data_IF_265652682428
#
_entry.id   IF_265652682428
#
_cell.length_a   1.000
_cell.length_b   1.000
_cell.length_c   1.000
_cell.angle_alpha   90.00
_cell.angle_beta   90.00
_cell.angle_gamma   90.00
#
_symmetry.space_group_name_H-M   'P 1'
#
loop_
_entity.id
_entity.type
_entity.pdbx_description
1 polymer ?
#
# COMPACT_ATOMS: atom_id res chain seq x y z
N UNK A 1 -34.28 14.03 13.77
CA UNK A 1 -33.81 12.88 13.88
C UNK A 1 -33.15 13.14 12.70
N UNK A 2 -31.63 12.76 13.18
CA UNK A 2 -30.49 13.35 12.25
C UNK A 2 -30.05 11.90 12.06
N UNK A 3 -30.57 11.13 10.80
CA UNK A 3 -30.21 9.65 10.48
C UNK A 3 -28.53 9.94 10.33
N UNK A 4 -28.59 9.34 11.92
CA UNK A 4 -26.66 9.10 11.36
C UNK A 4 -26.43 8.29 10.28
N UNK A 5 -25.63 8.67 8.76
CA UNK A 5 -25.18 8.31 8.37
C UNK A 5 -24.35 6.85 8.57
N UNK A 6 -24.47 5.64 8.60
CA UNK A 6 -23.83 4.75 8.58
C UNK A 6 -23.33 4.85 7.43
N UNK A 7 -21.92 5.04 7.27
CA UNK A 7 -21.00 5.50 6.09
C UNK A 7 -20.64 3.30 5.90
N UNK A 8 -20.74 3.42 4.32
CA UNK A 8 -20.03 2.16 3.99
C UNK A 8 -18.78 1.95 4.43
N UNK A 9 -17.95 1.26 5.18
CA UNK A 9 -16.65 1.01 5.70
C UNK A 9 -16.11 0.26 4.37
N UNK A 10 -14.79 1.39 4.06
CA UNK A 10 -13.89 1.33 3.01
C UNK A 10 -12.55 0.67 3.26
N UNK A 11 -11.91 0.19 3.02
CA UNK A 11 -10.86 -0.90 2.66
C UNK A 11 -10.50 -0.22 1.92
N UNK A 12 -9.05 0.43 1.95
CA UNK A 12 -8.12 0.88 0.76
C UNK A 12 -6.73 0.26 0.97
N UNK A 13 -6.67 -0.32 -0.39
CA UNK A 13 -5.49 -1.43 -0.18
C UNK A 13 -4.10 -0.36 -1.21
N UNK A 14 -3.12 -0.62 -0.26
CA UNK A 14 -1.66 0.18 -0.70
C UNK A 14 -0.74 -1.05 -0.88
N UNK A 15 0.06 -0.90 -2.24
CA UNK A 15 1.11 -1.86 -2.44
C UNK A 15 1.93 -1.10 -3.16
N UNK A 16 3.43 -1.25 -1.87
CA UNK A 16 4.79 -1.01 -2.17
C UNK A 16 5.81 -1.85 -2.10
N UNK A 17 6.98 -0.96 -3.18
CA UNK A 17 8.12 -1.79 -3.10
C UNK A 17 9.03 -0.77 -2.81
N UNK A 18 9.40 -0.64 -1.31
CA UNK A 18 10.95 0.36 -1.11
C UNK A 18 10.46 1.44 -1.42
N UNK A 19 9.90 2.24 -2.24
CA UNK A 19 9.91 3.67 -2.66
C UNK A 19 9.65 4.74 -1.75
N UNK A 20 9.87 4.96 -0.69
CA UNK A 20 9.68 5.83 0.74
C UNK A 20 8.80 6.83 -0.09
N UNK A 21 9.66 7.67 -0.70
CA UNK A 21 9.08 8.91 -1.72
C UNK A 21 7.70 8.76 -2.23
N UNK A 22 7.68 8.20 -2.98
CA UNK A 22 6.01 8.25 -3.53
C UNK A 22 5.00 7.20 -2.79
N UNK A 23 5.26 6.68 -1.69
CA UNK A 23 4.71 5.49 -0.82
C UNK A 23 4.33 6.86 0.04
N UNK A 24 5.15 7.59 0.56
CA UNK A 24 4.53 8.77 1.85
C UNK A 24 4.28 9.92 1.36
N UNK A 25 4.56 10.54 -0.30
CA UNK A 25 3.80 11.22 -0.49
C UNK A 25 2.10 11.05 -0.88
N UNK A 26 1.84 10.05 -1.38
CA UNK A 26 0.69 9.02 -2.01
C UNK A 26 -0.66 8.41 -0.38
N UNK A 27 0.46 8.25 0.71
CA UNK A 27 -0.52 8.46 2.08
C UNK A 27 -0.62 9.69 2.84
N UNK A 28 0.37 10.73 2.38
CA UNK A 28 -0.14 11.79 3.19
C UNK A 28 -1.33 12.77 2.20
N UNK A 29 -1.06 12.53 0.97
CA UNK A 29 -1.94 13.14 0.09
C UNK A 29 -3.16 12.85 0.42
N UNK A 30 -3.50 11.45 0.40
CA UNK A 30 -4.98 11.00 0.92
C UNK A 30 -5.13 10.98 2.25
N UNK A 31 -4.82 11.07 2.89
CA UNK A 31 -5.06 11.70 4.60
C UNK A 31 -5.18 13.07 4.57
N UNK A 32 -4.52 13.82 3.75
CA UNK A 32 -4.83 15.28 3.99
C UNK A 32 -6.34 15.20 3.29
N UNK A 33 -6.38 14.67 2.10
CA UNK A 33 -7.73 15.05 1.20
C UNK A 33 -8.87 14.37 1.89
N UNK A 34 -8.69 13.28 2.14
CA UNK A 34 -10.07 12.17 2.54
C UNK A 34 -11.06 12.34 3.62
N UNK A 35 -11.90 12.84 3.18
CA UNK A 35 -12.67 13.46 3.53
C UNK A 35 -14.14 12.81 4.71
N UNK A 36 -13.84 11.27 3.82
CA UNK A 36 -14.40 9.73 3.98
C UNK A 36 -13.91 9.40 5.37
N UNK A 37 -15.27 9.21 6.53
CA UNK A 37 -14.57 9.30 7.67
C UNK A 37 -14.62 7.65 8.20
N UNK A 38 -15.04 6.79 7.55
CA UNK A 38 -15.44 5.36 7.67
C UNK A 38 -14.68 4.51 6.93
N UNK A 39 -12.66 4.40 7.28
CA UNK A 39 -11.85 3.59 6.07
C UNK A 39 -10.99 3.02 6.62
N UNK A 40 -10.29 2.31 6.30
CA UNK A 40 -8.97 1.76 6.54
C UNK A 40 -7.30 1.14 5.45
N UNK A 41 -6.73 1.26 6.35
CA UNK A 41 -5.50 0.89 5.17
C UNK A 41 -5.43 -0.93 5.32
N UNK A 42 -5.47 -1.49 4.77
CA UNK A 42 -4.67 -2.87 4.36
C UNK A 42 -3.02 -2.20 3.09
N UNK A 43 -1.69 -2.26 3.82
CA UNK A 43 -0.56 -2.11 3.11
C UNK A 43 0.27 -3.79 3.20
N UNK A 44 0.25 -3.52 1.94
CA UNK A 44 1.53 -4.28 1.04
C UNK A 44 2.83 -4.08 1.21
N UNK A 45 3.68 -4.33 1.67
CA UNK A 45 5.27 -3.60 1.35
C UNK A 45 5.83 -4.69 1.03
N UNK A 46 6.66 -5.12 -0.20
CA UNK A 46 6.95 -6.14 -0.86
C UNK A 46 8.54 -6.02 -1.33
N UNK A 47 8.92 -6.35 0.20
CA UNK A 47 10.81 -5.86 -0.43
C UNK A 47 11.61 -6.78 -1.13
N UNK A 48 12.33 -6.18 -2.16
CA UNK A 48 13.15 -6.51 -3.29
C UNK A 48 13.99 -7.80 -2.81
N UNK A 49 14.07 -8.88 -2.81
CA UNK A 49 15.06 -9.59 -3.28
C UNK A 49 16.53 -9.49 -4.00
N UNK A 50 17.61 -10.11 -3.57
CA UNK A 50 18.73 -9.90 -4.01
C UNK A 50 18.83 -10.11 -5.75
N UNK A 51 17.86 -11.45 -5.64
CA UNK A 51 17.63 -11.50 -7.27
C UNK A 51 17.18 -10.74 -7.89
N UNK A 52 15.63 -9.72 -7.34
CA UNK A 52 14.83 -8.99 -7.99
C UNK A 52 15.58 -7.65 -8.46
N UNK A 53 17.10 -7.40 -7.32
CA UNK A 53 17.35 -5.98 -7.84
C UNK A 53 18.19 -5.79 -8.59
N UNK A 54 18.30 -6.74 -9.25
CA UNK A 54 19.31 -6.92 -10.91
C UNK A 54 18.19 -6.42 -11.83
N UNK A 55 17.02 -6.01 -11.31
CA UNK A 55 16.21 -5.37 -12.58
C UNK A 55 15.87 -4.13 -11.92
N UNK A 56 16.43 -3.87 -11.10
CA UNK A 56 15.73 -1.85 -10.46
C UNK A 56 16.76 -1.48 -10.30
N UNK A 57 16.17 -0.12 -10.07
CA UNK A 57 17.69 0.91 -9.81
C UNK A 57 17.29 1.50 -8.50
N UNK A 58 18.24 0.53 -7.94
CA UNK A 58 18.71 0.15 -6.42
C UNK A 58 18.71 1.34 -5.93
N UNK A 59 19.50 2.85 -5.80
CA UNK A 59 19.64 3.72 -5.03
C UNK A 59 18.35 4.10 -4.58
N UNK A 60 17.37 3.88 -5.65
CA UNK A 60 15.64 4.81 -4.85
C UNK A 60 14.67 3.70 -4.15
N UNK A 61 15.26 2.74 -4.12
CA UNK A 61 14.95 1.90 -2.94
C UNK A 61 15.34 2.08 -1.43
N UNK A 62 14.40 2.30 -0.81
CA UNK A 62 15.11 2.73 1.04
C UNK A 62 14.01 2.19 1.52
N UNK A 63 13.86 0.58 0.77
CA UNK A 63 13.37 -0.75 2.34
C UNK A 63 13.09 -0.27 3.55
N UNK A 64 13.91 -0.29 4.15
CA UNK A 64 14.23 -0.07 5.45
C UNK A 64 13.33 1.01 5.92
N UNK A 65 13.48 2.24 4.94
CA UNK A 65 12.80 3.52 5.43
C UNK A 65 11.37 3.62 5.39
N UNK A 66 10.95 2.70 4.54
CA UNK A 66 9.64 2.57 4.08
C UNK A 66 8.88 2.06 4.90
N UNK A 67 9.78 0.76 5.51
CA UNK A 67 8.92 -0.13 6.28
C UNK A 67 8.51 0.80 7.96
N UNK A 68 9.97 1.26 8.02
CA UNK A 68 9.85 2.59 9.07
C UNK A 68 8.69 3.33 9.26
N UNK A 69 8.41 4.05 8.19
CA UNK A 69 7.46 4.99 8.00
C UNK A 69 6.08 4.34 7.97
N UNK A 70 6.06 3.25 7.50
CA UNK A 70 4.66 2.49 6.96
C UNK A 70 4.21 2.66 8.92
N UNK A 71 4.65 1.82 9.20
CA UNK A 71 4.62 1.93 10.32
C UNK A 71 3.77 2.78 11.78
N UNK A 72 4.36 4.20 10.90
CA UNK A 72 3.22 5.19 11.54
C UNK A 72 2.30 5.69 10.82
N UNK A 73 1.72 5.11 10.34
CA UNK A 73 0.56 5.47 8.95
C UNK A 73 -0.60 5.05 10.14
N UNK A 74 -1.37 6.34 10.61
CA UNK A 74 -2.69 6.17 11.29
C UNK A 74 -3.59 5.31 10.53
N UNK A 75 -5.13 4.55 11.21
CA UNK A 75 -6.02 3.64 10.72
C UNK A 75 -4.69 2.41 9.99
N UNK A 76 -3.72 1.97 10.14
CA UNK A 76 -3.53 0.88 9.04
C UNK A 76 -4.25 -0.17 10.17
N UNK A 77 -4.87 -0.99 9.60
CA UNK A 77 -5.66 -2.71 10.27
C UNK A 77 -4.59 -3.39 10.12
N UNK A 78 -3.97 -3.52 8.83
CA UNK A 78 -2.86 -4.43 8.65
C UNK A 78 -1.95 -4.28 7.55
N UNK A 79 -0.66 -4.36 8.30
CA UNK A 79 0.84 -4.03 7.46
C UNK A 79 1.31 -5.57 7.17
N UNK A 80 1.44 -5.88 5.76
CA UNK A 80 1.80 -7.13 5.69
C UNK A 80 3.25 -6.74 4.83
N UNK A 81 4.66 -7.38 5.69
CA UNK A 81 5.67 -7.10 4.66
C UNK A 81 6.35 -8.08 4.52
N UNK A 82 6.57 -8.30 3.16
CA UNK A 82 6.72 -9.67 2.18
C UNK A 82 8.02 -9.64 1.20
N UNK A 83 8.79 -10.80 1.16
CA UNK A 83 9.81 -10.63 -0.11
C UNK A 83 8.72 -10.56 -1.03
N UNK A 84 9.15 -10.05 -2.56
CA UNK A 84 8.22 -10.09 -3.41
C UNK A 84 7.41 -11.63 -3.69
N UNK A 85 6.09 -11.82 -3.64
CA UNK A 85 5.24 -12.33 -4.31
C UNK A 85 4.98 -12.55 -5.89
N UNK A 86 4.76 -13.43 -6.50
CA UNK A 86 3.96 -13.17 -7.68
C UNK A 86 2.76 -12.68 -7.41
N UNK A 87 2.26 -11.60 -8.32
CA UNK A 87 1.26 -10.36 -8.06
C UNK A 87 -0.22 -11.28 -7.63
N UNK A 88 -0.09 -12.98 -8.75
CA UNK A 88 -1.55 -13.25 -8.12
C UNK A 88 -1.93 -13.84 -6.68
N UNK A 89 -0.73 -14.31 -5.76
CA UNK A 89 -0.66 -14.51 -4.04
C UNK A 89 -0.98 -13.22 -3.18
N UNK A 90 -0.16 -12.12 -4.04
CA UNK A 90 -0.39 -10.69 -3.33
C UNK A 90 -1.98 -10.14 -3.56
N UNK A 91 -2.52 -10.41 -4.45
CA UNK A 91 -4.42 -10.28 -4.23
C UNK A 91 -4.87 -10.88 -3.72
N UNK A 92 -4.56 -12.31 -3.49
CA UNK A 92 -5.52 -13.20 -2.46
C UNK A 92 -5.37 -12.81 -1.58
N UNK A 93 -3.72 -12.48 -0.51
CA UNK A 93 -3.67 -12.31 0.13
C UNK A 93 -4.44 -10.74 0.80
N UNK A 94 -4.63 -10.02 0.15
CA UNK A 94 -5.36 -8.38 0.36
C UNK A 94 -6.58 -8.66 0.36
N UNK A 95 -7.36 -9.77 -0.17
CA UNK A 95 -8.79 -10.02 0.27
C UNK A 95 -9.02 -10.91 1.21
N UNK A 96 -8.26 -11.25 1.42
CA UNK A 96 -7.86 -12.48 3.11
C UNK A 96 -7.76 -11.35 4.03
N UNK A 97 -7.18 -10.44 3.73
CA UNK A 97 -6.80 -9.46 4.98
C UNK A 97 -8.07 -8.34 5.03
N UNK A 98 -8.49 -8.11 4.02
CA UNK A 98 -10.13 -7.27 4.52
C UNK A 98 -11.40 -7.89 5.33
N UNK A 99 -12.09 -7.46 6.27
CA UNK A 99 -13.18 -7.80 7.05
C UNK A 99 -14.41 -7.47 5.53
N UNK A 100 -14.88 -8.45 5.28
CA UNK A 100 -15.75 -8.87 4.51
C UNK A 100 -17.10 -7.71 4.34
N UNK A 101 -17.19 -7.20 5.62
CA UNK A 101 -18.04 -5.87 5.69
C UNK A 101 -17.55 -4.37 5.23
N UNK A 102 -16.29 -4.37 4.47
CA UNK A 102 -16.16 -3.26 3.85
C UNK A 102 -16.17 -3.95 2.33
N UNK A 103 -16.06 -2.31 1.99
CA UNK A 103 -16.07 -2.21 0.17
C UNK A 103 -14.44 -1.95 -0.28
N UNK A 104 -14.13 -2.72 -1.03
CA UNK A 104 -13.06 -2.95 -1.52
C UNK A 104 -12.09 -1.54 -2.19
N UNK A 105 -11.28 -0.59 -2.15
CA UNK A 105 -10.82 0.01 -3.31
C UNK A 105 -9.36 0.18 -3.23
N UNK A 106 -9.12 -0.36 -4.72
CA UNK A 106 -7.28 -0.79 -4.57
C UNK A 106 -6.55 0.11 -5.18
N UNK A 107 -5.50 0.97 -5.00
CA UNK A 107 -4.65 1.86 -5.64
C UNK A 107 -3.13 0.47 -5.60
N UNK A 108 -3.04 0.29 -7.21
CA UNK A 108 -1.75 0.05 -7.68
C UNK A 108 -0.97 1.22 -7.87
N UNK A 109 0.18 0.90 -6.73
CA UNK A 109 1.67 1.56 -7.34
C UNK A 109 2.78 0.21 -7.70
N UNK A 110 2.21 0.06 -9.21
CA UNK A 110 2.82 -1.29 -9.32
C UNK A 110 4.24 -0.59 -10.95
N UNK A 111 5.31 -0.85 -10.19
CA UNK A 111 6.81 -0.94 -11.92
C UNK A 111 6.95 -0.68 -12.50
N UNK A 112 5.67 0.86 -12.98
CA UNK A 112 6.07 1.38 -14.70
C UNK A 112 7.15 2.13 -14.34
N UNK A 113 7.57 2.94 -13.12
CA UNK A 113 8.26 3.94 -12.98
C UNK A 113 9.96 2.93 -12.75
N UNK A 114 10.25 1.96 -12.33
CA UNK A 114 11.22 1.33 -12.20
C UNK A 114 11.81 1.16 -13.31
N UNK A 115 10.99 0.45 -13.78
CA UNK A 115 11.66 -0.11 -15.28
C UNK A 115 11.65 0.66 -16.69
N UNK A 116 10.75 1.69 -16.39
CA UNK A 116 11.00 2.98 -17.50
C UNK A 116 12.37 4.11 -17.59
N UNK A 117 13.25 3.66 -16.84
CA UNK A 117 15.02 4.01 -16.78
C UNK A 117 15.76 3.48 -17.69
N UNK A 118 15.50 1.86 -18.16
CA UNK A 118 16.31 1.22 -18.66
C UNK A 118 15.66 0.84 -20.30
N UNK A 119 15.05 1.92 -20.99
CA UNK A 119 14.73 2.53 -22.32
C UNK A 119 15.03 3.32 -22.87
#
# INVERSE_FOLDING_TARGET
MNKEFDYPKISVWLTSTGRYDLIKQDIESFVAHNTYPNWQWIIFESVPTEESLKYYNTPLLQSDKTIEYLKTVPNVHKLMIEPWPYWGNVAQSLLDATDTDYFKIGSLLFLNQCLQKNL
#
